data_IF_890026094515
#
_entry.id   IF_890026094515
#
_cell.length_a   1.000
_cell.length_b   1.000
_cell.length_c   1.000
_cell.angle_alpha   90.00
_cell.angle_beta   90.00
_cell.angle_gamma   90.00
#
_symmetry.space_group_name_H-M   'P 1'
#
loop_
_entity.id
_entity.type
_entity.pdbx_description
1 polymer ?
#
# COMPACT_ATOMS: atom_id res chain seq x y z
N UNK A 1 75.27 -14.18 -29.13
CA UNK A 1 73.98 -14.67 -28.74
C UNK A 1 73.51 -14.46 -27.63
N UNK A 2 71.98 -13.79 -27.60
CA UNK A 2 71.26 -13.82 -26.37
C UNK A 2 70.21 -12.42 -26.70
N UNK A 3 69.01 -12.93 -26.97
CA UNK A 3 67.97 -12.05 -26.27
C UNK A 3 66.65 -12.70 -26.10
N UNK A 4 66.36 -12.93 -24.43
CA UNK A 4 65.39 -13.15 -23.85
C UNK A 4 64.01 -12.93 -24.78
N UNK A 5 63.03 -13.84 -24.90
CA UNK A 5 61.62 -13.18 -25.21
C UNK A 5 60.75 -13.04 -23.99
N UNK A 6 60.54 -11.73 -23.46
CA UNK A 6 59.73 -11.94 -22.47
C UNK A 6 58.13 -11.79 -22.91
N UNK A 7 57.52 -12.57 -22.17
CA UNK A 7 56.24 -12.46 -22.59
C UNK A 7 55.51 -12.13 -21.79
N UNK A 8 54.87 -10.29 -22.07
CA UNK A 8 53.91 -9.56 -22.00
C UNK A 8 52.66 -10.01 -22.19
N UNK A 9 52.40 -10.99 -21.09
CA UNK A 9 50.75 -11.12 -21.04
C UNK A 9 49.54 -9.93 -20.80
N UNK A 10 49.26 -9.21 -21.82
CA UNK A 10 48.49 -8.33 -21.11
C UNK A 10 47.28 -8.74 -21.07
N UNK A 11 46.37 -8.87 -19.97
CA UNK A 11 45.47 -9.34 -18.60
C UNK A 11 44.72 -8.14 -18.91
N UNK A 12 43.76 -7.71 -20.48
CA UNK A 12 42.96 -6.71 -20.92
C UNK A 12 41.83 -7.06 -19.24
N UNK A 13 41.83 -7.02 -18.37
CA UNK A 13 40.93 -6.96 -17.50
C UNK A 13 39.16 -5.91 -17.62
N UNK A 14 38.51 -6.82 -18.67
CA UNK A 14 37.14 -6.67 -18.80
C UNK A 14 36.21 -6.08 -17.80
N UNK A 15 36.62 -5.18 -16.82
CA UNK A 15 35.62 -4.62 -15.94
C UNK A 15 34.74 -4.37 -16.78
N UNK A 16 33.52 -5.61 -16.22
CA UNK A 16 31.95 -5.57 -16.79
C UNK A 16 31.37 -4.71 -15.79
N UNK A 17 31.96 -3.49 -15.27
CA UNK A 17 30.25 -2.49 -14.71
C UNK A 17 29.27 -2.62 -15.18
N UNK A 18 28.68 -3.44 -14.90
CA UNK A 18 27.05 -4.51 -14.89
C UNK A 18 26.72 -2.88 -14.29
N UNK A 19 26.27 -1.64 -14.65
CA UNK A 19 25.58 -0.80 -14.14
C UNK A 19 24.49 -0.98 -14.07
N UNK A 20 24.06 -1.80 -13.02
CA UNK A 20 22.37 -2.36 -13.18
C UNK A 20 21.61 -1.07 -12.62
N UNK A 21 21.58 0.22 -13.52
CA UNK A 21 20.39 1.09 -13.03
C UNK A 21 19.37 0.49 -12.90
N UNK A 22 18.81 0.74 -12.04
CA UNK A 22 17.43 0.20 -11.41
C UNK A 22 17.23 1.95 -11.53
N UNK A 23 15.93 2.01 -12.09
CA UNK A 23 15.14 3.10 -12.53
C UNK A 23 14.00 2.48 -11.18
N UNK A 24 14.21 3.60 -10.31
CA UNK A 24 13.29 3.58 -9.02
C UNK A 24 11.83 4.53 -10.47
N UNK A 25 11.35 3.01 -10.67
CA UNK A 25 9.65 3.69 -11.00
C UNK A 25 9.04 4.01 -10.17
N UNK A 26 9.23 5.10 -9.60
CA UNK A 26 8.38 6.09 -8.69
C UNK A 26 6.75 5.85 -8.82
N UNK A 27 6.19 4.47 -7.73
CA UNK A 27 4.87 4.27 -7.75
C UNK A 27 3.84 5.72 -8.19
N UNK A 28 4.18 6.98 -7.47
CA UNK A 28 3.85 8.56 -7.86
C UNK A 28 3.39 8.33 -9.68
N UNK A 29 4.90 8.53 -10.20
CA UNK A 29 4.60 8.04 -11.59
C UNK A 29 3.65 7.33 -12.49
N UNK A 30 2.97 6.51 -11.67
CA UNK A 30 2.03 5.36 -12.26
C UNK A 30 1.01 5.88 -12.01
N UNK A 31 0.72 6.68 -10.93
CA UNK A 31 -0.72 7.34 -10.68
C UNK A 31 -0.83 8.24 -11.38
N UNK A 32 -0.16 9.07 -12.05
CA UNK A 32 -0.78 10.02 -13.02
C UNK A 32 -0.79 9.42 -14.51
N UNK A 33 -0.22 8.51 -15.06
CA UNK A 33 -0.76 7.68 -15.94
C UNK A 33 -2.05 6.66 -15.46
N UNK A 34 -1.98 6.47 -14.51
CA UNK A 34 -3.78 5.90 -13.82
C UNK A 34 -4.44 7.04 -14.01
N UNK A 35 -4.66 7.73 -13.97
CA UNK A 35 -5.78 9.11 -13.76
C UNK A 35 -5.98 8.96 -15.03
N UNK A 36 -5.50 8.91 -16.73
CA UNK A 36 -5.91 9.50 -18.32
C UNK A 36 -6.62 8.32 -18.48
N UNK A 37 -5.89 7.13 -18.27
CA UNK A 37 -6.63 5.51 -19.07
C UNK A 37 -7.79 4.67 -18.34
N UNK A 38 -9.07 5.38 -18.02
CA UNK A 38 -10.24 4.60 -17.34
C UNK A 38 -10.38 3.12 -17.86
N UNK A 39 -9.95 3.03 -19.39
CA UNK A 39 -9.60 1.82 -19.66
C UNK A 39 -8.95 0.78 -19.70
N UNK A 40 -7.90 0.93 -18.69
CA UNK A 40 -6.40 0.63 -18.63
C UNK A 40 -5.76 0.75 -17.31
N UNK A 41 -6.62 1.50 -16.15
CA UNK A 41 -6.37 1.60 -14.99
C UNK A 41 -6.13 0.71 -14.03
N UNK A 42 -6.70 -0.44 -14.42
CA UNK A 42 -6.89 -1.53 -13.50
C UNK A 42 -5.47 -2.18 -13.68
N UNK A 43 -4.78 -2.41 -14.81
CA UNK A 43 -3.52 -3.22 -15.07
C UNK A 43 -2.33 -2.41 -14.53
N UNK A 44 -2.45 -0.88 -14.34
CA UNK A 44 -1.81 0.29 -13.84
C UNK A 44 -1.13 0.09 -12.17
N UNK A 45 0.38 -0.46 -12.39
CA UNK A 45 0.80 -0.35 -10.90
C UNK A 45 0.38 0.06 -9.83
N UNK A 46 -0.07 1.50 -10.04
CA UNK A 46 -0.96 2.56 -8.86
C UNK A 46 -2.18 2.13 -8.66
N UNK A 47 -2.96 1.94 -9.53
CA UNK A 47 -4.26 0.97 -9.33
C UNK A 47 -3.91 -0.42 -8.22
N UNK A 48 -3.03 -1.12 -8.76
CA UNK A 48 -3.07 -2.48 -7.99
C UNK A 48 -2.00 -1.92 -6.74
N UNK A 49 -1.65 -1.03 -6.45
CA UNK A 49 -1.16 -0.14 -5.25
C UNK A 49 -1.65 0.26 -4.65
N UNK A 50 -2.87 0.92 -4.70
CA UNK A 50 -4.21 1.94 -3.77
C UNK A 50 -4.77 0.56 -3.45
N UNK A 51 -5.76 -0.27 -4.42
CA UNK A 51 -6.60 -1.37 -4.33
C UNK A 51 -5.29 -2.34 -3.00
N UNK A 52 -4.68 -3.07 -3.19
CA UNK A 52 -3.83 -3.54 -2.26
C UNK A 52 -3.51 -3.07 -1.01
N UNK A 53 -3.59 -1.29 -0.26
CA UNK A 53 -3.73 -0.96 0.09
C UNK A 53 -4.79 -0.49 1.43
N UNK A 54 -6.14 -0.80 0.52
CA UNK A 54 -7.51 -0.98 1.09
C UNK A 54 -7.53 -2.41 1.29
N UNK A 55 -7.24 -3.58 0.43
CA UNK A 55 -7.57 -5.07 0.92
C UNK A 55 -6.83 -5.32 2.39
N UNK A 56 -5.77 -4.84 2.40
CA UNK A 56 -4.74 -4.91 3.67
C UNK A 56 -5.68 -4.17 4.59
N UNK A 57 -6.08 -3.47 4.56
CA UNK A 57 -6.82 -2.58 6.07
C UNK A 57 -8.16 -3.70 6.08
N UNK A 58 -8.74 -3.90 4.90
CA UNK A 58 -10.23 -4.76 5.32
C UNK A 58 -9.31 -5.76 5.67
N UNK A 59 -8.49 -7.11 5.43
CA UNK A 59 -8.20 -8.13 5.95
C UNK A 59 -7.52 -8.25 6.95
N UNK A 60 -7.04 -7.06 7.84
CA UNK A 60 -6.31 -6.74 9.04
C UNK A 60 -7.42 -6.41 9.95
N UNK A 61 -8.34 -5.75 9.54
CA UNK A 61 -9.33 -5.51 10.70
C UNK A 61 -10.41 -6.53 10.73
N UNK A 62 -10.76 -7.23 9.67
CA UNK A 62 -11.43 -8.20 10.06
C UNK A 62 -11.43 -9.46 10.71
N UNK A 63 -9.29 -10.19 11.04
CA UNK A 63 -8.85 -10.69 11.52
C UNK A 63 -9.07 -9.98 12.97
N UNK A 64 -8.62 -9.20 13.32
CA UNK A 64 -8.52 -8.33 14.23
C UNK A 64 -9.87 -8.44 15.40
N UNK A 65 -11.24 -8.12 14.48
CA UNK A 65 -12.70 -8.02 15.37
C UNK A 65 -12.69 -9.51 14.93
N UNK A 66 -12.23 -10.68 14.24
CA UNK A 66 -12.60 -11.92 14.23
C UNK A 66 -12.01 -12.76 15.87
N UNK A 67 -10.33 -12.54 16.04
CA UNK A 67 -9.57 -12.54 17.10
C UNK A 67 -10.72 -12.31 18.13
N UNK A 68 -10.76 -10.67 18.28
CA UNK A 68 -11.81 -10.11 19.19
C UNK A 68 -12.93 -11.22 19.81
N UNK A 69 -13.64 -11.02 18.83
CA UNK A 69 -14.82 -12.12 19.17
C UNK A 69 -14.56 -13.33 19.59
N UNK A 70 -13.57 -13.81 19.02
CA UNK A 70 -12.94 -15.72 19.59
C UNK A 70 -12.35 -15.80 20.83
N UNK A 71 -12.56 -14.04 21.55
CA UNK A 71 -11.25 -14.09 22.26
C UNK A 71 -10.29 -14.17 22.87
N UNK A 72 -9.41 -14.88 21.71
CA UNK A 72 -7.93 -14.82 20.99
C UNK A 72 -7.68 -13.02 20.63
N UNK A 73 -8.01 -12.14 20.57
CA UNK A 73 -7.54 -11.07 20.17
C UNK A 73 -6.84 -10.36 21.13
N UNK A 74 -7.23 -10.26 22.08
CA UNK A 74 -7.08 -10.03 23.48
C UNK A 74 -5.60 -10.02 23.85
N UNK A 75 -4.43 -9.17 24.10
CA UNK A 75 -3.34 -9.37 24.81
C UNK A 75 -3.29 -9.08 26.13
N UNK A 76 -4.65 -8.81 27.09
CA UNK A 76 -4.59 -9.08 28.59
C UNK A 76 -6.40 -9.14 28.65
N UNK A 77 -6.54 -9.27 29.98
CA UNK A 77 -7.74 -8.86 30.87
C UNK A 77 -8.53 -7.38 30.73
N UNK A 78 -7.40 -7.05 30.69
CA UNK A 78 -7.97 -4.89 30.74
C UNK A 78 -8.39 -4.92 29.56
N UNK A 79 -7.50 -5.16 28.15
CA UNK A 79 -8.11 -5.23 27.12
C UNK A 79 -9.18 -5.92 27.03
N UNK A 80 -9.66 -7.12 27.44
CA UNK A 80 -11.21 -7.43 26.73
C UNK A 80 -12.25 -7.09 27.61
N UNK A 81 -11.92 -6.38 29.20
CA UNK A 81 -12.93 -5.52 29.92
C UNK A 81 -13.30 -4.51 28.96
N UNK A 82 -12.27 -3.69 28.91
CA UNK A 82 -12.26 -2.32 27.96
C UNK A 82 -13.11 -2.66 26.67
N UNK A 83 -12.61 -3.31 26.09
CA UNK A 83 -13.30 -3.35 24.62
C UNK A 83 -15.05 -3.62 24.91
N UNK A 84 -15.17 -4.99 26.33
CA UNK A 84 -16.59 -5.63 26.43
C UNK A 84 -17.09 -4.06 26.77
N UNK A 85 -16.47 -3.25 27.41
CA UNK A 85 -17.64 -2.12 28.31
C UNK A 85 -17.64 -0.45 27.64
N UNK A 86 -16.14 -0.40 26.38
CA UNK A 86 -16.48 0.82 26.35
C UNK A 86 -17.11 0.73 24.39
N UNK A 87 -16.62 -0.38 23.32
CA UNK A 87 -16.43 -0.80 22.22
C UNK A 87 -17.71 -0.94 21.90
N UNK A 88 -18.77 -1.71 23.21
CA UNK A 88 -19.89 -2.52 22.80
C UNK A 88 -20.28 -3.47 22.49
N UNK A 89 -21.17 -4.38 22.81
CA UNK A 89 -21.70 -5.70 22.56
C UNK A 89 -22.24 -6.05 21.08
N UNK A 90 -22.82 -5.26 20.46
CA UNK A 90 -23.46 -4.84 18.79
C UNK A 90 -22.38 -4.75 18.23
N UNK A 91 -21.78 -5.86 17.75
CA UNK A 91 -20.72 -5.33 16.69
C UNK A 91 -21.44 -5.52 15.23
N UNK A 92 -22.83 -5.63 15.29
CA UNK A 92 -23.85 -5.57 14.06
C UNK A 92 -23.02 -4.03 13.47
N UNK A 93 -22.79 -4.08 12.48
CA UNK A 93 -22.45 -2.68 11.91
C UNK A 93 -21.28 -2.13 11.95
N UNK A 94 -20.07 -2.74 12.67
CA UNK A 94 -18.72 -2.25 12.65
C UNK A 94 -18.50 -2.67 11.21
N UNK A 95 -18.08 -1.35 10.46
CA UNK A 95 -17.29 -1.10 8.72
C UNK A 95 -16.18 -2.04 9.36
N UNK A 96 -16.11 -2.53 7.66
CA UNK A 96 -14.87 -3.58 7.49
C UNK A 96 -13.32 -2.98 7.77
N UNK A 97 -13.20 -1.80 7.81
CA UNK A 97 -11.94 -0.71 8.05
C UNK A 97 -11.77 0.00 9.22
N UNK A 98 -13.06 -0.48 10.06
CA UNK A 98 -13.18 0.68 11.47
C UNK A 98 -11.47 0.78 12.13
N UNK A 99 -10.79 -0.26 11.84
CA UNK A 99 -9.45 -0.11 13.04
C UNK A 99 -8.31 1.00 12.16
N UNK A 100 -8.80 0.81 10.76
CA UNK A 100 -8.06 1.98 10.20
C UNK A 100 -8.55 3.13 9.72
N UNK A 101 -9.58 3.31 10.70
CA UNK A 101 -10.01 4.47 10.57
C UNK A 101 -10.52 5.39 9.24
N UNK A 102 -10.75 4.59 8.94
CA UNK A 102 -11.83 4.86 7.70
C UNK A 102 -13.09 3.73 7.62
N UNK A 103 -14.15 3.99 6.71
CA UNK A 103 -15.10 3.54 6.15
C UNK A 103 -15.47 3.60 4.92
N UNK A 104 -15.18 2.41 4.14
CA UNK A 104 -15.63 1.79 3.00
C UNK A 104 -16.95 1.32 2.76
N UNK A 105 -17.40 1.93 1.97
CA UNK A 105 -18.52 1.38 0.94
C UNK A 105 -18.99 -0.04 1.29
N UNK A 106 -19.47 -0.99 1.79
CA UNK A 106 -19.40 -2.31 2.27
C UNK A 106 -18.49 -3.28 2.63
N UNK A 107 -17.92 -4.31 2.42
CA UNK A 107 -17.12 -4.97 3.45
C UNK A 107 -15.93 -5.38 2.54
N UNK A 108 -16.10 -4.64 1.01
CA UNK A 108 -15.41 -5.52 -0.13
C UNK A 108 -14.66 -3.73 -0.56
N UNK A 109 -13.24 -4.34 -1.00
CA UNK A 109 -13.03 -3.29 -2.10
C UNK A 109 -13.21 -3.33 -3.26
N UNK A 110 -13.56 -2.45 -4.11
CA UNK A 110 -14.26 -2.12 -5.21
C UNK A 110 -13.39 -1.48 -6.74
N UNK A 111 -12.99 -1.92 -7.32
CA UNK A 111 -12.55 -0.79 -8.61
C UNK A 111 -13.30 0.22 -8.84
N UNK A 112 -14.09 0.88 -8.99
CA UNK A 112 -14.57 1.67 -8.55
C UNK A 112 -14.19 2.85 -7.10
N UNK A 113 -14.51 2.23 -5.59
CA UNK A 113 -14.12 3.21 -4.85
C UNK A 113 -12.14 3.26 -5.15
N UNK A 114 -11.43 2.03 -5.71
CA UNK A 114 -10.06 2.53 -5.95
C UNK A 114 -9.44 3.69 -7.02
N UNK A 115 -10.48 4.00 -7.93
CA UNK A 115 -10.73 4.60 -9.07
C UNK A 115 -11.32 6.18 -8.59
N UNK A 116 -12.42 6.16 -7.49
CA UNK A 116 -12.79 7.19 -6.66
C UNK A 116 -11.23 8.12 -6.00
N UNK A 117 -10.30 6.97 -5.10
CA UNK A 117 -9.27 7.31 -4.61
C UNK A 117 -8.24 7.84 -5.71
N UNK A 118 -8.19 7.55 -6.57
CA UNK A 118 -6.70 7.63 -7.79
C UNK A 118 -7.47 8.82 -8.34
N UNK A 119 -8.28 9.49 -8.30
CA UNK A 119 -8.69 10.97 -9.15
C UNK A 119 -8.17 11.88 -8.26
N UNK A 120 -8.26 11.48 -6.74
CA UNK A 120 -8.29 12.63 -6.16
C UNK A 120 -6.67 12.71 -5.39
N UNK A 121 -5.51 11.50 -6.04
CA UNK A 121 -4.11 12.08 -5.84
C UNK A 121 -3.90 13.25 -6.81
N UNK A 122 -3.07 13.72 -5.48
CA UNK A 122 -1.83 15.16 -6.45
C UNK A 122 -1.21 14.35 -7.54
N UNK A 123 -0.89 15.17 -8.39
CA UNK A 123 -0.21 15.16 -9.67
C UNK A 123 1.25 14.96 -8.58
N UNK A 124 2.30 14.61 -9.12
CA UNK A 124 3.82 14.30 -8.72
C UNK A 124 4.43 15.58 -7.83
N UNK A 125 4.08 16.66 -9.22
CA UNK A 125 4.83 17.60 -8.90
C UNK A 125 4.06 18.59 -7.70
N UNK A 126 2.91 17.99 -7.51
CA UNK A 126 2.68 18.73 -6.65
C UNK A 126 2.33 18.66 -4.91
N UNK A 127 3.19 16.88 -4.65
CA UNK A 127 2.84 16.52 -3.38
C UNK A 127 4.43 16.21 -3.13
N UNK A 128 4.94 16.62 -1.40
CA UNK A 128 6.05 16.02 -1.54
C UNK A 128 6.44 14.74 -0.30
N UNK A 129 4.94 14.43 -0.09
CA UNK A 129 4.48 13.51 0.90
C UNK A 129 4.99 11.75 0.52
N UNK A 130 5.09 11.34 1.12
CA UNK A 130 4.94 9.80 0.46
C UNK A 130 3.51 9.16 0.32
N UNK A 131 3.78 8.14 -1.43
CA UNK A 131 2.16 7.93 -1.87
C UNK A 131 1.52 7.26 -0.72
N UNK A 132 1.69 6.44 0.01
CA UNK A 132 0.99 5.70 1.10
C UNK A 132 0.49 6.88 2.46
N UNK A 133 0.66 8.43 2.32
CA UNK A 133 0.41 9.53 3.38
C UNK A 133 -0.94 9.42 2.85
N UNK A 134 -0.62 10.38 1.64
CA UNK A 134 -1.67 10.90 0.37
C UNK A 134 -2.70 9.60 0.49
N UNK A 135 -2.50 8.56 0.05
CA UNK A 135 -3.91 7.97 0.11
C UNK A 135 -4.39 7.66 1.54
N UNK A 136 -4.14 7.70 2.08
CA UNK A 136 -4.38 7.44 3.43
C UNK A 136 -4.97 8.72 3.60
N UNK A 137 -4.44 10.09 3.87
CA UNK A 137 -5.68 10.59 3.98
C UNK A 137 -6.51 11.30 3.21
N UNK A 138 -6.21 11.10 1.89
CA UNK A 138 -7.77 10.94 0.74
C UNK A 138 -8.34 10.13 1.52
N UNK A 139 -8.59 8.54 2.11
CA UNK A 139 -9.36 7.76 2.11
C UNK A 139 -10.32 8.38 3.81
N UNK A 140 -9.59 8.80 4.53
CA UNK A 140 -10.31 9.11 5.80
C UNK A 140 -11.24 10.40 5.07
N UNK A 141 -11.13 11.70 4.14
CA UNK A 141 -11.49 13.19 3.87
C UNK A 141 -12.66 12.12 3.36
N UNK A 142 -12.70 10.98 2.17
CA UNK A 142 -13.42 10.36 1.42
C UNK A 142 -14.14 9.46 2.45
N UNK A 143 -13.89 9.12 3.28
CA UNK A 143 -14.36 7.38 3.94
C UNK A 143 -14.29 7.71 5.16
N UNK A 144 -14.87 8.55 5.95
CA UNK A 144 -15.21 9.03 7.09
C UNK A 144 -16.18 7.73 7.90
N UNK A 145 -15.73 7.78 9.19
CA UNK A 145 -16.40 6.65 10.06
C UNK A 145 -17.44 8.15 10.13
N UNK A 146 -18.93 7.18 10.54
CA UNK A 146 -19.71 7.88 11.10
C UNK A 146 -19.89 7.14 12.57
N UNK A 147 -19.21 8.18 13.42
CA UNK A 147 -19.47 7.94 14.95
C UNK A 147 -21.21 7.52 15.81
#
# INVERSE_FOLDING_TARGET
MLRVILWLTVVVGVTLTHSARSETFTSTDSCDLAKLSNSEAVDQPCFQYVKGFLEGAVVTDAATLEGIKAERGFTSNFSKRAFSHRVGGEHEGVPATYFAQFCLPGDRVTDDTVMQILKLLPTKASSRDPLKEQVYDIIREEFPCRG
#
